data_IF_675404820210
#
_entry.id   IF_675404820210
#
_cell.length_a   1.000
_cell.length_b   1.000
_cell.length_c   1.000
_cell.angle_alpha   90.00
_cell.angle_beta   90.00
_cell.angle_gamma   90.00
#
_symmetry.space_group_name_H-M   'P 1'
#
loop_
_entity.id
_entity.type
_entity.pdbx_description
1 polymer ?
#
# COMPACT_ATOMS: atom_id res chain seq x y z
N UNK A 1 0.85 -2.15 15.58
CA UNK A 1 0.36 -1.75 14.33
C UNK A 1 1.90 0.03 13.92
N UNK A 2 1.28 0.19 12.58
CA UNK A 2 2.10 1.64 12.63
C UNK A 2 1.20 2.40 12.39
N UNK A 3 1.59 4.05 13.09
CA UNK A 3 1.00 5.00 13.13
C UNK A 3 1.28 5.21 11.11
N UNK A 4 0.53 6.33 10.63
CA UNK A 4 0.89 6.45 9.09
C UNK A 4 2.09 6.67 9.03
N UNK A 5 2.25 7.70 10.04
CA UNK A 5 3.66 8.92 9.94
C UNK A 5 4.62 7.97 10.18
N UNK A 6 4.86 6.91 10.72
CA UNK A 6 5.76 5.77 10.81
C UNK A 6 6.31 5.10 9.86
N UNK A 7 5.10 4.25 9.13
CA UNK A 7 4.94 3.90 7.98
C UNK A 7 5.63 4.69 6.94
N UNK A 8 4.93 6.19 6.73
CA UNK A 8 5.79 7.12 6.07
C UNK A 8 7.13 6.99 6.17
N UNK A 9 7.95 7.07 6.64
CA UNK A 9 9.07 6.95 7.45
C UNK A 9 10.18 5.64 7.09
N UNK A 10 9.62 4.56 7.56
CA UNK A 10 9.89 3.82 6.53
C UNK A 10 9.94 3.47 5.13
N UNK A 11 8.91 3.48 4.82
CA UNK A 11 8.68 3.52 3.22
C UNK A 11 9.18 4.52 2.47
N UNK A 12 9.44 5.66 2.79
CA UNK A 12 10.02 6.72 2.17
C UNK A 12 8.97 7.75 1.20
N UNK A 13 7.73 7.31 1.78
CA UNK A 13 6.57 7.95 0.85
C UNK A 13 6.08 9.13 1.82
N UNK A 14 5.48 10.04 1.20
CA UNK A 14 5.14 11.17 2.11
C UNK A 14 3.65 10.75 2.69
N UNK A 15 3.26 10.76 3.67
CA UNK A 15 2.14 11.00 4.66
C UNK A 15 0.94 11.34 3.37
N UNK A 16 1.24 12.00 2.60
CA UNK A 16 0.23 13.05 1.60
C UNK A 16 -0.09 11.49 0.56
N UNK A 17 0.54 10.75 0.40
CA UNK A 17 0.69 10.00 -0.53
C UNK A 17 -0.16 8.72 -0.59
N UNK A 18 -0.22 8.85 0.78
CA UNK A 18 -0.42 7.17 1.67
C UNK A 18 -2.54 7.34 1.77
N UNK A 19 -2.99 8.49 1.61
CA UNK A 19 -4.76 8.36 1.36
C UNK A 19 -4.70 8.74 -0.27
N UNK A 20 -4.02 8.92 -0.72
CA UNK A 20 -4.77 8.96 -2.09
C UNK A 20 -4.13 7.42 -2.70
N UNK A 21 -2.91 6.95 -2.49
CA UNK A 21 -3.22 5.39 -2.67
C UNK A 21 -4.09 4.37 -2.11
N UNK A 22 -4.91 4.73 -1.01
CA UNK A 22 -5.91 4.50 -0.08
C UNK A 22 -7.53 4.26 -1.15
N UNK A 23 -7.16 6.00 -1.75
CA UNK A 23 -8.64 6.21 -2.43
C UNK A 23 -8.52 5.29 -3.81
N UNK A 24 -7.18 5.32 -4.61
CA UNK A 24 -7.23 4.51 -5.38
C UNK A 24 -7.29 3.18 -6.10
N UNK A 25 -6.90 2.56 -4.63
CA UNK A 25 -7.04 0.56 -4.30
C UNK A 25 -5.82 0.36 -4.23
N UNK A 26 -4.55 0.78 -4.56
CA UNK A 26 -3.57 0.63 -4.55
C UNK A 26 -2.54 0.00 -2.98
N UNK A 27 -2.74 0.73 -2.09
CA UNK A 27 -2.19 -0.03 -0.41
C UNK A 27 -3.63 0.85 0.30
N UNK A 28 -4.33 -0.03 1.41
CA UNK A 28 -4.99 0.38 2.05
C UNK A 28 -4.69 0.29 3.16
N UNK A 29 -5.05 0.86 3.82
CA UNK A 29 -4.59 1.00 5.63
C UNK A 29 -5.34 -0.22 6.09
N UNK A 30 -4.45 -0.82 7.10
CA UNK A 30 -4.74 -2.18 7.86
C UNK A 30 -6.58 -1.71 8.63
N UNK A 31 -5.78 -0.72 9.21
CA UNK A 31 -7.01 0.01 9.77
C UNK A 31 -7.36 1.11 9.84
N UNK A 32 -8.26 2.01 9.86
CA UNK A 32 -8.47 3.64 10.00
C UNK A 32 -9.86 3.42 10.99
N UNK A 33 -9.35 4.54 12.73
CA UNK A 33 -9.93 4.51 13.85
C UNK A 33 -11.31 5.71 13.31
N UNK A 34 -12.46 5.27 13.19
CA UNK A 34 -13.76 5.89 13.20
C UNK A 34 -13.80 7.55 13.78
N UNK A 35 -13.28 7.04 14.79
CA UNK A 35 -13.47 8.87 15.31
C UNK A 35 -12.26 9.53 15.22
N UNK A 36 -11.22 9.35 14.92
CA UNK A 36 -9.80 10.07 14.49
C UNK A 36 -10.10 10.00 13.07
N UNK A 37 -10.39 9.06 12.59
CA UNK A 37 -9.83 8.92 10.89
C UNK A 37 -7.87 8.87 11.10
N UNK A 38 -7.46 8.80 11.83
CA UNK A 38 -6.11 8.02 11.90
C UNK A 38 -6.18 6.81 11.35
N UNK A 39 -5.02 6.79 9.99
CA UNK A 39 -4.73 5.58 9.42
C UNK A 39 -3.71 4.44 10.13
N UNK A 40 -3.89 3.03 10.41
CA UNK A 40 -2.51 2.37 10.95
C UNK A 40 -2.44 1.30 9.41
N UNK A 41 -1.05 0.59 10.02
CA UNK A 41 -0.27 -0.20 8.54
C UNK A 41 0.08 -0.92 9.61
N UNK A 42 0.01 -2.17 8.89
CA UNK A 42 0.68 -3.43 9.30
C UNK A 42 2.29 -3.45 8.86
N UNK A 43 3.03 -4.59 9.53
CA UNK A 43 4.29 -4.34 9.82
C UNK A 43 4.92 -4.97 7.83
N UNK A 44 3.48 -6.17 7.80
CA UNK A 44 3.25 -6.78 6.16
C UNK A 44 3.13 -6.47 5.29
N UNK A 45 2.76 -4.71 5.83
CA UNK A 45 2.50 -3.91 4.51
C UNK A 45 4.02 -3.40 3.80
N UNK A 46 4.71 -3.48 4.60
CA UNK A 46 6.10 -2.60 4.29
C UNK A 46 6.45 -3.33 2.78
N UNK A 47 6.89 -4.39 3.01
CA UNK A 47 6.96 -4.80 1.48
C UNK A 47 6.39 -4.27 0.66
N UNK A 48 4.88 -4.57 0.55
CA UNK A 48 3.95 -4.01 -0.66
C UNK A 48 4.64 -2.70 -0.97
N UNK A 49 4.73 -1.85 -0.06
CA UNK A 49 4.88 -0.30 -0.20
C UNK A 49 5.83 -0.62 -0.76
N UNK A 50 7.22 -1.06 -0.55
CA UNK A 50 8.47 -0.97 -1.27
C UNK A 50 8.36 -1.05 -2.54
N UNK A 51 7.47 -2.26 -2.95
CA UNK A 51 7.56 -2.55 -4.50
C UNK A 51 6.56 -1.80 -5.17
N UNK A 52 5.94 -0.78 -4.45
CA UNK A 52 5.24 -0.09 -5.33
C UNK A 52 6.08 0.62 -5.71
N UNK A 53 6.88 1.45 -4.50
CA UNK A 53 8.09 2.55 -4.63
C UNK A 53 8.77 1.87 -6.18
N UNK A 54 9.23 0.77 -5.68
CA UNK A 54 10.31 0.31 -7.11
C UNK A 54 9.78 0.58 -8.20
N UNK A 55 8.36 -0.14 -8.32
CA UNK A 55 7.64 0.03 -9.76
C UNK A 55 7.43 1.77 -10.21
N UNK A 56 7.50 2.70 -9.36
CA UNK A 56 7.24 3.65 -9.84
C UNK A 56 8.48 4.40 -9.97
N UNK A 57 9.57 3.77 -9.41
CA UNK A 57 10.96 4.66 -9.51
C UNK A 57 11.13 3.69 -10.96
N UNK A 58 10.93 2.68 -11.60
CA UNK A 58 11.07 2.61 -12.95
C UNK A 58 10.44 3.10 -13.90
N UNK A 59 9.41 3.86 -13.78
CA UNK A 59 8.56 4.36 -14.67
C UNK A 59 7.12 4.11 -14.38
N UNK A 60 6.74 2.52 -13.74
CA UNK A 60 5.63 2.85 -14.32
C UNK A 60 3.81 3.49 -13.64
N UNK A 61 3.36 3.69 -14.32
CA UNK A 61 2.07 4.42 -13.82
C UNK A 61 1.33 4.09 -13.04
N UNK A 62 0.92 4.94 -11.65
CA UNK A 62 0.00 4.62 -10.76
C UNK A 62 -1.43 2.95 -11.43
N UNK A 63 -1.74 3.00 -12.50
CA UNK A 63 -2.73 2.32 -12.70
C UNK A 63 -1.91 0.99 -13.53
N UNK A 64 -0.29 1.05 -14.00
CA UNK A 64 -0.01 -0.30 -14.55
C UNK A 64 0.16 -0.97 -13.03
N UNK A 65 0.81 -0.54 -12.08
CA UNK A 65 1.40 -0.40 -10.64
C UNK A 65 -0.15 -1.54 -9.92
N UNK A 66 -0.96 -0.97 -9.70
CA UNK A 66 -2.18 -1.73 -9.44
C UNK A 66 -2.54 -2.96 -10.29
N UNK A 67 -2.29 -2.68 -11.69
CA UNK A 67 -2.10 -4.52 -12.27
C UNK A 67 -1.60 -5.37 -11.69
N UNK A 68 0.06 -4.72 -12.09
CA UNK A 68 1.13 -5.52 -11.36
C UNK A 68 0.58 -6.28 -9.58
N UNK A 69 0.19 -5.83 -9.31
CA UNK A 69 0.27 -5.84 -7.60
C UNK A 69 -0.87 -7.08 -7.73
N UNK A 70 -2.06 -6.99 -8.16
CA UNK A 70 -3.37 -7.64 -8.43
C UNK A 70 -2.91 -9.12 -9.04
N UNK A 71 -1.88 -9.04 -10.11
CA UNK A 71 -2.19 -10.10 -10.94
C UNK A 71 -0.19 -11.01 -10.24
N UNK A 72 0.20 -10.46 -9.59
CA UNK A 72 1.29 -10.94 -8.73
C UNK A 72 1.04 -11.84 -7.45
N UNK A 73 0.01 -12.00 -7.03
CA UNK A 73 -0.72 -12.59 -6.22
C UNK A 73 -0.48 -12.44 -4.80
N UNK A 74 -0.11 -10.63 -4.92
CA UNK A 74 -0.44 -10.32 -3.30
C UNK A 74 -2.42 -9.91 -3.20
N UNK A 75 -2.94 -10.65 -4.32
CA UNK A 75 -4.27 -10.78 -3.97
C UNK A 75 -4.66 -12.48 -3.28
N UNK A 76 -5.43 -12.26 -2.57
CA UNK A 76 -5.39 -13.91 -1.68
C UNK A 76 -6.15 -14.85 -2.28
N UNK A 77 -6.65 -14.04 -2.97
CA UNK A 77 -7.81 -14.88 -4.06
C UNK A 77 -7.73 -15.42 -5.04
N UNK A 78 -5.60 -14.99 -5.26
CA UNK A 78 -5.07 -16.01 -6.76
C UNK A 78 -4.53 -17.43 -5.80
N UNK A 79 -3.89 -17.38 -4.69
CA UNK A 79 -3.80 -18.14 -3.68
C UNK A 79 -4.89 -19.44 -3.54
N UNK A 80 -5.98 -19.31 -3.69
CA UNK A 80 -6.46 -19.76 -3.37
C UNK A 80 -6.89 -20.82 -4.48
N UNK A 81 -6.61 -20.44 -5.80
CA UNK A 81 -6.75 -21.23 -6.98
C UNK A 81 -5.50 -22.23 -7.58
N UNK A 82 -4.36 -22.42 -6.21
CA UNK A 82 -3.03 -22.99 -6.17
C UNK A 82 -3.38 -23.87 -5.14
#
# INVERSE_FOLDING_TARGET
>A
MLKIGEFSKLTQVSVRMLPHYDEIGLLKPAETDRLTDYRYYKEEQLPAMCRIKALKDMGFSLADIIRIMQLDGDNAALDDFL
#
